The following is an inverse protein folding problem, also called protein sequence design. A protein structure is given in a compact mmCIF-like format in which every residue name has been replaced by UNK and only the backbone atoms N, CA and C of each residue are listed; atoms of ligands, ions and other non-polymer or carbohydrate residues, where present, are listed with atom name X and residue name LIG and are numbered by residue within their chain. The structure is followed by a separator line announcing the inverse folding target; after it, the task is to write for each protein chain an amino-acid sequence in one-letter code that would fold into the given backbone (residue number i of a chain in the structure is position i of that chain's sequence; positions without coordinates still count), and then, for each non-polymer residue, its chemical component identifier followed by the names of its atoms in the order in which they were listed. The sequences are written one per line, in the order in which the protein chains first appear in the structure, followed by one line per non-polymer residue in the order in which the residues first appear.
data_IF_670793368354
#
_entry.id   IF_670793368354
#
_cell.length_a   1.000
_cell.length_b   1.000
_cell.length_c   1.000
_cell.angle_alpha   90.00
_cell.angle_beta   90.00
_cell.angle_gamma   90.00
#
_symmetry.space_group_name_H-M   'P 1'
#
loop_
_entity.id
_entity.type
_entity.pdbx_description
1 polymer ?
#
# COMPACT_ATOMS: atom_id res chain seq x y z
N UNK A 1 7.84 -5.20 -4.31
CA UNK A 1 7.45 -4.90 -5.60
C UNK A 1 8.74 -4.29 -6.36
N UNK A 2 9.00 -5.25 -7.76
CA UNK A 2 9.90 -4.48 -8.55
C UNK A 2 10.03 -2.93 -9.45
N UNK A 3 9.03 -2.66 -9.22
CA UNK A 3 8.64 -0.88 -9.32
C UNK A 3 7.99 -0.06 -8.44
N UNK A 4 8.37 1.00 -7.45
CA UNK A 4 7.24 1.17 -6.66
C UNK A 4 6.26 2.61 -7.63
N UNK A 5 7.02 2.88 -8.52
CA UNK A 5 6.48 4.24 -9.58
C UNK A 5 5.08 3.27 -10.34
N UNK A 6 5.86 2.37 -11.25
CA UNK A 6 4.81 1.16 -12.22
C UNK A 6 3.87 1.11 -11.56
N UNK A 7 3.83 0.87 -10.21
CA UNK A 7 2.75 0.23 -9.69
C UNK A 7 2.12 1.47 -8.71
N UNK A 8 2.24 2.29 -8.27
CA UNK A 8 1.17 3.58 -8.85
C UNK A 8 0.75 4.03 -9.61
N UNK A 9 1.26 3.95 -10.88
CA UNK A 9 0.84 4.38 -12.10
C UNK A 9 -0.39 3.42 -12.46
N UNK A 10 -0.31 1.91 -12.49
CA UNK A 10 -1.28 0.99 -12.37
C UNK A 10 -2.21 1.03 -11.87
N UNK A 11 -1.48 1.56 -10.44
CA UNK A 11 -2.99 1.48 -9.48
C UNK A 11 -4.10 2.42 -9.88
N UNK A 12 -3.69 4.02 -10.32
CA UNK A 12 -4.41 4.86 -10.66
C UNK A 12 -5.20 4.59 -11.31
N UNK A 13 -4.66 4.12 -12.62
CA UNK A 13 -5.35 3.46 -13.96
C UNK A 13 -6.84 2.81 -13.54
N UNK A 14 -6.49 1.70 -12.51
CA UNK A 14 -7.59 0.83 -11.82
C UNK A 14 -8.39 1.45 -11.34
N UNK A 15 -8.25 2.30 -10.36
CA UNK A 15 -9.31 3.02 -9.38
C UNK A 15 -10.01 4.61 -10.35
N UNK A 16 -9.43 4.50 -11.62
CA UNK A 16 -9.91 5.56 -12.24
C UNK A 16 -9.69 7.01 -11.77
N UNK A 17 -8.09 7.17 -11.17
CA UNK A 17 -7.34 8.17 -10.65
C UNK A 17 -6.57 8.87 -11.67
N UNK A 18 -6.59 10.39 -11.76
CA UNK A 18 -5.66 11.07 -12.12
C UNK A 18 -4.71 11.70 -11.21
N UNK A 19 -3.29 11.44 -11.69
CA UNK A 19 -1.82 11.88 -10.21
C UNK A 19 -1.44 13.02 -11.73
N UNK A 20 -1.87 14.30 -11.04
CA UNK A 20 -0.51 15.39 -11.55
C UNK A 20 0.69 14.82 -11.40
N UNK A 21 1.04 15.42 -12.51
CA UNK A 21 2.58 15.02 -12.71
C UNK A 21 3.52 16.19 -11.19
N UNK A 22 3.25 16.98 -10.57
CA UNK A 22 3.91 17.81 -9.87
C UNK A 22 3.94 16.63 -8.41
N UNK A 23 2.86 15.85 -8.11
CA UNK A 23 2.21 14.93 -7.31
C UNK A 23 2.77 13.26 -7.36
N UNK A 24 3.04 12.99 -8.58
CA UNK A 24 3.63 11.72 -8.65
C UNK A 24 4.82 10.95 -8.13
N UNK A 25 5.43 11.66 -7.68
CA UNK A 25 7.19 11.63 -6.96
C UNK A 25 6.59 11.72 -5.44
N UNK A 26 5.71 12.30 -4.98
CA UNK A 26 5.40 12.70 -3.60
C UNK A 26 4.36 11.53 -2.90
N UNK A 27 3.52 10.86 -4.40
CA UNK A 27 2.83 10.10 -4.40
C UNK A 27 4.00 8.38 -3.96
N UNK A 28 4.69 8.32 -4.92
CA UNK A 28 5.38 7.65 -5.16
C UNK A 28 6.19 7.04 -3.64
N UNK A 29 6.73 7.89 -2.92
CA UNK A 29 7.81 8.66 -1.92
C UNK A 29 7.34 8.19 -0.54
N UNK A 30 5.25 8.60 -0.40
CA UNK A 30 4.57 7.66 0.36
C UNK A 30 4.41 6.37 0.53
N UNK A 31 3.78 5.77 -0.75
CA UNK A 31 3.76 4.60 -1.14
C UNK A 31 4.93 3.60 -0.58
N UNK A 32 5.86 3.73 -1.02
CA UNK A 32 7.31 3.30 -0.67
C UNK A 32 7.70 3.57 1.11
N UNK A 33 6.99 4.50 1.46
CA UNK A 33 7.30 4.53 3.49
C UNK A 33 5.58 3.56 3.83
N UNK A 34 4.57 3.31 3.26
CA UNK A 34 3.79 2.93 3.73
C UNK A 34 4.30 1.31 3.23
N UNK A 35 4.74 0.83 2.11
CA UNK A 35 5.56 -0.71 2.40
C UNK A 35 6.23 -1.01 3.01
N UNK A 36 6.53 0.36 3.39
CA UNK A 36 7.84 -0.76 4.62
C UNK A 36 7.15 -0.70 5.98
N UNK A 37 6.62 0.09 6.31
CA UNK A 37 5.43 -0.20 8.00
C UNK A 37 4.12 -1.46 7.13
N UNK A 38 3.67 -1.67 6.22
CA UNK A 38 3.24 -2.98 6.21
C UNK A 38 3.76 -4.30 6.38
N UNK A 39 5.03 -4.22 5.92
CA UNK A 39 6.01 -5.18 5.72
C UNK A 39 5.84 -5.82 6.66
N UNK A 40 5.48 -5.31 8.11
CA UNK A 40 6.05 -5.58 9.75
C UNK A 40 4.77 -6.49 9.65
N UNK A 41 3.77 -5.86 9.15
CA UNK A 41 2.54 -6.35 9.49
C UNK A 41 2.15 -8.10 8.91
N UNK A 42 2.55 -8.07 7.62
CA UNK A 42 2.94 -8.99 6.89
C UNK A 42 3.92 -10.14 7.57
N UNK A 43 4.58 -10.18 8.57
CA UNK A 43 5.53 -11.22 8.73
C UNK A 43 4.53 -12.04 9.84
N UNK A 44 3.69 -11.59 10.11
CA UNK A 44 3.07 -11.84 11.84
C UNK A 44 2.50 -13.57 11.07
N UNK A 45 2.54 -14.89 11.86
CA UNK A 45 1.95 -15.40 11.49
C UNK A 45 0.86 -15.39 11.11
N UNK A 46 -0.30 -16.06 10.24
CA UNK A 46 -1.69 -15.67 9.93
C UNK A 46 -2.16 -17.53 10.47
N UNK A 47 -3.54 -17.07 11.47
CA UNK A 47 -3.77 -18.64 11.87
C UNK A 47 -4.99 -19.09 10.49
N UNK A 48 -5.31 -20.60 10.45
CA UNK A 48 -6.42 -20.15 9.12
C UNK A 48 -7.82 -20.09 9.54
N UNK A 49 -8.01 -19.99 11.03
CA UNK A 49 -9.26 -19.65 11.47
C UNK A 49 -9.13 -18.11 11.90
N UNK A 50 -8.23 -16.99 11.71
CA UNK A 50 -7.99 -16.11 12.13
C UNK A 50 -8.91 -15.01 11.46
N UNK A 51 -10.15 -14.59 12.24
CA UNK A 51 -11.35 -13.92 11.48
C UNK A 51 -10.86 -12.12 11.65
N UNK A 52 -11.21 -11.61 10.69
CA UNK A 52 -10.58 -9.91 10.76
C UNK A 52 -11.71 -9.34 11.98
N UNK A 53 -10.77 -8.58 12.89
CA UNK A 53 -11.25 -7.99 13.91
C UNK A 53 -12.04 -6.84 13.49
N UNK A 54 -13.74 -7.03 14.68
CA UNK A 54 -14.53 -5.99 14.38
C UNK A 54 -13.89 -4.73 14.50
N UNK A 55 -13.13 -3.99 15.59
CA UNK A 55 -12.63 -3.06 15.87
C UNK A 55 -11.08 -3.46 16.29
N UNK A 56 -9.99 -2.03 16.05
CA UNK A 56 -9.00 -2.23 16.03
C UNK A 56 -8.70 -1.39 17.59
N UNK A 57 -8.24 -2.12 18.60
CA UNK A 57 -7.36 -1.71 19.72
C UNK A 57 -5.88 -1.38 19.51
N UNK A 58 -5.75 -0.42 19.83
CA UNK A 58 -4.32 0.16 19.78
C UNK A 58 -2.77 -0.76 20.64
#
# INVERSE_FOLDING_TARGET
MNNPEEYVIIMAKILDLTIPDRYLNSVVENWQRLQEIASLVTEFPLEDDGESALSFEP
#
